data_IF_420051452479
#
_entry.id   IF_420051452479
#
_cell.length_a   1.000
_cell.length_b   1.000
_cell.length_c   1.000
_cell.angle_alpha   90.00
_cell.angle_beta   90.00
_cell.angle_gamma   90.00
#
_symmetry.space_group_name_H-M   'P 1'
#
loop_
_entity.id
_entity.type
_entity.pdbx_description
1 polymer ?
#
# COMPACT_ATOMS: atom_id res chain seq x y z
N UNK A 1 31.64 45.28 40.40
CA UNK A 1 31.81 46.09 41.89
C UNK A 1 30.87 46.24 42.79
N UNK A 2 31.24 45.69 43.66
CA UNK A 2 30.94 45.41 44.77
C UNK A 2 30.16 46.12 45.58
N UNK A 3 29.60 46.17 46.37
CA UNK A 3 28.63 47.07 47.77
C UNK A 3 27.58 47.39 47.76
N UNK A 4 26.29 46.32 48.22
CA UNK A 4 25.75 46.79 49.64
C UNK A 4 24.90 48.02 50.36
N UNK A 5 23.82 48.28 50.47
CA UNK A 5 23.88 48.10 51.98
C UNK A 5 21.63 48.59 52.00
N UNK A 6 22.53 47.85 53.22
CA UNK A 6 20.76 47.53 54.14
C UNK A 6 20.99 49.06 54.95
N UNK A 7 19.50 49.22 55.23
CA UNK A 7 19.02 49.30 56.51
C UNK A 7 17.84 49.39 56.76
N UNK A 8 16.51 48.82 57.95
CA UNK A 8 15.87 49.42 58.46
C UNK A 8 14.26 50.02 58.12
N UNK A 9 13.23 48.94 58.58
CA UNK A 9 11.95 48.92 59.11
C UNK A 9 11.92 50.10 60.33
N UNK A 10 10.74 50.65 60.21
CA UNK A 10 9.33 50.80 61.23
C UNK A 10 8.35 51.52 60.70
N UNK A 11 7.20 51.36 60.88
CA UNK A 11 6.49 52.68 60.22
C UNK A 11 4.70 51.70 59.94
N UNK A 12 4.14 51.46 61.14
CA UNK A 12 2.82 50.94 60.82
C UNK A 12 1.78 51.57 60.69
N UNK A 13 0.80 51.02 59.44
CA UNK A 13 -0.33 51.78 59.45
C UNK A 13 -1.09 51.93 58.29
N UNK A 14 -1.85 51.45 57.34
CA UNK A 14 -2.22 51.88 56.02
C UNK A 14 -3.09 50.77 55.22
N UNK A 15 -3.91 50.12 55.47
CA UNK A 15 -5.10 49.53 54.80
C UNK A 15 -4.44 48.23 53.63
N UNK A 16 -3.60 47.16 54.20
CA UNK A 16 -3.81 46.00 53.34
C UNK A 16 -5.11 46.21 53.36
N UNK A 17 -5.85 46.02 52.09
CA UNK A 17 -7.16 45.91 51.73
C UNK A 17 -8.10 45.40 50.62
N UNK A 18 -7.63 44.50 49.69
CA UNK A 18 -8.88 44.43 49.16
C UNK A 18 -9.32 44.82 47.52
N UNK A 19 -8.81 44.44 46.26
CA UNK A 19 -9.28 44.41 45.04
C UNK A 19 -8.07 43.79 44.31
N UNK A 20 -8.64 42.79 44.38
CA UNK A 20 -7.96 41.67 43.39
C UNK A 20 -8.95 40.96 42.73
N UNK A 21 -10.16 41.89 41.91
CA UNK A 21 -10.91 41.53 41.14
C UNK A 21 -10.56 40.35 40.29
N UNK A 22 -11.15 38.64 40.48
CA UNK A 22 -11.81 37.93 40.10
C UNK A 22 -12.02 38.45 38.45
N UNK A 23 -11.07 38.16 37.88
CA UNK A 23 -11.57 37.97 36.22
C UNK A 23 -12.75 36.96 35.74
N UNK A 24 -13.86 37.03 36.02
CA UNK A 24 -14.49 35.71 35.39
C UNK A 24 -14.73 36.00 34.03
N UNK A 25 -13.82 35.16 33.43
CA UNK A 25 -13.81 34.98 31.91
C UNK A 25 -15.19 34.50 31.98
N UNK A 26 -16.23 34.32 30.86
CA UNK A 26 -17.29 33.19 30.95
C UNK A 26 -16.76 32.23 30.18
N UNK A 27 -16.04 31.12 30.66
CA UNK A 27 -16.43 29.84 29.70
C UNK A 27 -17.98 29.55 29.21
N UNK A 28 -17.87 29.88 28.05
CA UNK A 28 -18.96 29.23 27.39
C UNK A 28 -19.04 27.59 27.50
N UNK A 29 -18.96 27.03 27.82
CA UNK A 29 -19.32 25.44 27.87
C UNK A 29 -20.37 25.09 26.62
N UNK A 30 -20.24 24.48 25.35
CA UNK A 30 -21.78 24.26 24.55
C UNK A 30 -22.53 23.25 25.55
N UNK A 31 -23.28 23.45 26.01
CA UNK A 31 -24.12 23.02 26.79
C UNK A 31 -24.90 22.03 26.33
N UNK A 32 -25.22 22.15 24.49
CA UNK A 32 -25.98 21.17 23.80
C UNK A 32 -25.17 21.45 22.63
N UNK A 33 -25.05 19.62 22.16
CA UNK A 33 -24.35 19.62 20.46
C UNK A 33 -25.72 18.54 20.33
N UNK A 34 -26.87 19.15 19.34
CA UNK A 34 -27.88 18.96 18.47
C UNK A 34 -27.12 17.84 17.22
N UNK A 35 -26.41 16.82 17.35
CA UNK A 35 -26.09 15.75 16.31
C UNK A 35 -27.67 15.15 15.85
N UNK A 36 -27.58 15.74 14.16
CA UNK A 36 -28.96 14.66 13.33
C UNK A 36 -28.05 14.34 12.36
N UNK A 37 -28.25 12.97 12.48
CA UNK A 37 -27.62 11.91 11.84
C UNK A 37 -28.42 11.59 10.46
N UNK A 38 -28.82 11.81 9.22
CA UNK A 38 -29.01 11.23 8.02
C UNK A 38 -28.52 10.19 7.73
N UNK A 39 -29.12 8.86 7.37
CA UNK A 39 -28.89 7.98 7.15
C UNK A 39 -28.98 7.55 5.62
N UNK A 40 -27.84 7.79 4.91
CA UNK A 40 -27.73 7.83 2.86
C UNK A 40 -27.76 5.92 2.71
N UNK A 41 -29.47 5.46 2.52
CA UNK A 41 -29.75 3.86 2.25
C UNK A 41 -30.76 4.14 1.24
N UNK A 42 -31.38 3.15 1.04
CA UNK A 42 -32.06 2.84 -0.64
C UNK A 42 -33.46 3.45 -0.31
N UNK A 43 -33.75 3.93 0.70
CA UNK A 43 -35.03 4.73 0.99
C UNK A 43 -34.63 6.31 0.75
N UNK A 44 -33.86 6.94 0.60
CA UNK A 44 -33.42 7.92 0.42
C UNK A 44 -33.69 7.93 -1.63
N UNK A 45 -34.47 8.80 -1.81
CA UNK A 45 -35.04 8.80 -3.28
C UNK A 45 -33.51 9.86 -3.54
N UNK A 46 -32.94 9.50 -4.71
CA UNK A 46 -31.89 10.51 -5.80
C UNK A 46 -32.34 11.52 -6.18
N UNK A 47 -31.98 13.18 -6.46
CA UNK A 47 -32.36 13.73 -6.75
C UNK A 47 -32.37 14.04 -8.08
N UNK A 48 -33.43 13.53 -9.21
CA UNK A 48 -33.26 13.19 -10.46
C UNK A 48 -32.49 14.61 -11.16
N UNK A 49 -31.96 15.81 -10.64
CA UNK A 49 -31.38 16.85 -11.25
C UNK A 49 -30.11 16.28 -11.12
N UNK A 50 -29.72 16.01 -9.88
CA UNK A 50 -28.31 15.61 -9.44
C UNK A 50 -27.83 14.25 -10.65
N UNK A 51 -28.91 13.25 -10.66
CA UNK A 51 -28.42 11.93 -11.81
C UNK A 51 -28.27 12.44 -12.84
N UNK A 52 -29.08 13.93 -13.43
CA UNK A 52 -28.97 13.72 -14.49
C UNK A 52 -27.53 14.57 -15.09
N UNK A 53 -26.89 15.01 -13.76
CA UNK A 53 -25.76 15.94 -13.93
C UNK A 53 -24.59 14.80 -14.43
N UNK A 54 -24.96 13.39 -13.28
CA UNK A 54 -23.44 12.77 -13.76
C UNK A 54 -23.84 11.75 -14.26
N UNK A 55 -24.82 11.54 -15.04
CA UNK A 55 -25.41 10.06 -15.66
C UNK A 55 -24.52 10.15 -17.02
N UNK A 56 -24.23 10.96 -18.06
CA UNK A 56 -22.83 10.53 -19.03
C UNK A 56 -22.14 10.90 -18.59
N UNK A 57 -21.23 11.39 -17.61
CA UNK A 57 -19.95 10.61 -17.22
C UNK A 57 -20.30 9.48 -16.84
N UNK A 58 -21.18 8.68 -15.51
CA UNK A 58 -21.14 6.93 -15.25
C UNK A 58 -21.75 6.29 -17.00
N UNK A 59 -22.21 6.49 -17.56
CA UNK A 59 -22.36 5.59 -18.43
C UNK A 59 -21.32 5.79 -19.90
N UNK A 60 -19.99 6.58 -19.91
CA UNK A 60 -18.79 6.37 -20.67
C UNK A 60 -17.99 5.48 -19.47
N UNK A 61 -17.65 6.46 -18.31
CA UNK A 61 -16.94 5.27 -17.26
C UNK A 61 -17.56 3.65 -17.43
N UNK A 62 -18.70 3.26 -17.52
CA UNK A 62 -19.13 1.98 -17.09
C UNK A 62 -18.62 1.03 -18.87
N UNK A 63 -18.95 2.39 -19.73
CA UNK A 63 -18.46 1.77 -21.15
C UNK A 63 -16.78 1.07 -20.71
N UNK A 64 -16.42 1.95 -20.12
CA UNK A 64 -14.77 1.11 -19.91
C UNK A 64 -14.21 -0.03 -19.06
N UNK A 65 -15.09 0.83 -17.76
CA UNK A 65 -15.05 -0.32 -16.89
C UNK A 65 -15.47 -1.63 -16.86
N UNK A 66 -16.38 -2.04 -17.94
CA UNK A 66 -17.28 -3.30 -18.44
C UNK A 66 -16.36 -3.79 -19.14
N UNK A 67 -15.29 -3.06 -20.14
CA UNK A 67 -14.58 -3.57 -21.07
C UNK A 67 -13.84 -4.83 -20.46
N UNK A 68 -14.09 -5.94 -21.29
CA UNK A 68 -13.61 -7.34 -21.21
C UNK A 68 -12.16 -7.39 -21.53
N UNK A 69 -11.10 -7.25 -20.63
CA UNK A 69 -9.52 -7.29 -21.20
C UNK A 69 -8.86 -9.16 -21.18
N UNK A 70 -9.77 -9.77 -20.52
CA UNK A 70 -9.18 -10.98 -20.63
C UNK A 70 -10.18 -12.52 -20.06
N UNK A 71 -9.51 -13.41 -19.73
CA UNK A 71 -10.51 -14.39 -18.61
C UNK A 71 -9.95 -14.92 -17.53
N UNK A 72 -10.04 -15.29 -16.51
CA UNK A 72 -9.42 -16.03 -15.74
C UNK A 72 -9.96 -17.50 -15.25
N UNK A 73 -9.04 -18.92 -15.25
CA UNK A 73 -9.80 -19.83 -15.56
C UNK A 73 -10.14 -20.60 -14.13
N UNK A 74 -9.65 -19.49 -12.98
CA UNK A 74 -10.20 -20.14 -11.61
C UNK A 74 -10.07 -18.63 -10.87
N UNK A 75 -10.79 -18.61 -9.65
CA UNK A 75 -10.50 -17.19 -8.89
C UNK A 75 -9.54 -16.98 -8.18
N UNK A 76 -8.62 -15.75 -8.35
CA UNK A 76 -7.48 -15.51 -7.82
C UNK A 76 -7.87 -15.00 -6.09
N UNK A 77 -7.71 -15.54 -5.21
CA UNK A 77 -7.93 -15.30 -4.01
C UNK A 77 -6.80 -14.41 -3.49
N UNK A 78 -6.99 -13.62 -2.08
CA UNK A 78 -6.30 -13.05 -1.66
C UNK A 78 -6.46 -13.84 0.05
N UNK A 79 -6.28 -14.68 0.08
CA UNK A 79 -6.93 -15.82 1.58
C UNK A 79 -5.43 -14.67 2.68
N UNK A 80 -5.45 -15.61 3.77
CA UNK A 80 -4.88 -15.38 5.00
C UNK A 80 -3.45 -16.51 4.92
N UNK A 81 -3.46 -17.07 3.68
CA UNK A 81 -2.10 -17.71 3.64
C UNK A 81 -0.87 -16.98 3.62
N UNK A 82 0.32 -17.08 3.83
CA UNK A 82 1.78 -16.57 3.53
C UNK A 82 1.79 -16.58 2.05
N UNK A 83 1.25 -17.46 1.07
CA UNK A 83 1.62 -17.24 -0.76
C UNK A 83 -0.22 -17.40 -1.20
N UNK A 84 -0.51 -16.66 -1.62
CA UNK A 84 -1.92 -16.50 -2.30
C UNK A 84 -1.74 -16.38 -4.19
N UNK A 85 -2.80 -17.37 -4.45
CA UNK A 85 -2.93 -17.30 -5.91
C UNK A 85 -3.01 -15.71 -6.32
N UNK A 86 -3.80 -14.57 -5.54
CA UNK A 86 -4.01 -13.55 -6.04
C UNK A 86 -2.81 -12.70 -6.05
N UNK A 87 -1.71 -13.01 -5.17
CA UNK A 87 -0.35 -12.54 -4.68
C UNK A 87 0.72 -12.68 -5.62
N UNK A 88 0.52 -14.08 -6.28
CA UNK A 88 1.48 -14.53 -7.15
C UNK A 88 1.05 -13.89 -8.49
N UNK A 89 -0.17 -14.11 -8.93
CA UNK A 89 -0.20 -13.10 -10.02
C UNK A 89 0.04 -11.86 -9.99
N UNK A 90 -0.17 -10.97 -9.20
CA UNK A 90 0.33 -9.40 -9.10
C UNK A 90 2.13 -9.67 -9.16
N UNK A 91 2.55 -10.54 -8.40
CA UNK A 91 3.88 -10.18 -8.60
C UNK A 91 4.61 -10.80 -10.13
N UNK A 92 3.98 -11.96 -11.08
CA UNK A 92 4.47 -12.15 -11.72
C UNK A 92 3.85 -11.19 -12.87
N UNK A 93 3.04 -10.38 -12.41
CA UNK A 93 2.72 -9.26 -13.64
C UNK A 93 3.47 -8.25 -13.15
N UNK A 94 3.87 -7.85 -11.98
CA UNK A 94 5.49 -6.87 -12.07
C UNK A 94 6.59 -7.46 -12.70
N UNK A 95 6.80 -8.21 -12.45
CA UNK A 95 8.07 -9.09 -13.09
C UNK A 95 7.62 -8.61 -14.81
N UNK A 96 6.58 -9.04 -15.18
CA UNK A 96 6.39 -9.06 -16.52
C UNK A 96 6.65 -7.33 -17.13
N UNK A 97 6.18 -6.50 -16.26
CA UNK A 97 6.17 -5.11 -16.19
C UNK A 97 7.53 -4.36 -16.29
N UNK A 98 8.43 -4.62 -15.60
CA UNK A 98 9.92 -4.50 -15.29
C UNK A 98 10.53 -4.92 -16.69
N UNK A 99 9.97 -6.45 -17.37
CA UNK A 99 11.19 -6.81 -18.22
C UNK A 99 10.47 -5.84 -19.87
N UNK A 100 8.86 -5.24 -20.03
CA UNK A 100 8.34 -4.67 -20.79
C UNK A 100 8.34 -3.72 -20.92
N UNK A 101 8.40 -2.93 -20.13
CA UNK A 101 8.63 -1.26 -19.69
C UNK A 101 10.21 -0.62 -19.51
N UNK A 102 10.83 -1.41 -18.96
CA UNK A 102 12.56 -0.85 -18.20
C UNK A 102 13.23 -1.43 -18.99
N UNK A 103 13.15 -2.25 -20.43
CA UNK A 103 13.70 -3.41 -20.90
C UNK A 103 14.93 -4.01 -20.07
N UNK A 104 14.77 -4.30 -18.78
CA UNK A 104 15.40 -4.38 -17.73
C UNK A 104 15.14 -5.68 -16.51
N UNK A 105 14.80 -6.87 -17.29
CA UNK A 105 14.07 -7.44 -16.06
C UNK A 105 14.92 -7.64 -14.86
N UNK A 106 14.00 -7.46 -13.35
CA UNK A 106 14.15 -7.47 -12.24
C UNK A 106 14.54 -8.79 -12.07
N UNK A 107 15.34 -8.73 -10.60
CA UNK A 107 15.35 -10.33 -9.96
C UNK A 107 14.72 -10.88 -9.51
N UNK A 108 13.56 -10.17 -8.56
CA UNK A 108 12.43 -10.65 -7.61
C UNK A 108 11.36 -8.98 -7.97
N UNK A 109 10.40 -9.48 -7.68
CA UNK A 109 9.22 -9.14 -7.66
C UNK A 109 8.75 -8.56 -5.84
N UNK A 110 8.34 -7.75 -5.18
CA UNK A 110 7.60 -7.43 -3.94
C UNK A 110 6.14 -6.44 -4.21
N UNK A 111 5.42 -7.11 -3.77
CA UNK A 111 4.04 -6.11 -3.28
C UNK A 111 3.61 -6.87 -1.59
N UNK A 112 2.95 -5.88 -1.35
CA UNK A 112 2.08 -6.04 0.25
C UNK A 112 0.62 -6.90 0.23
N UNK A 113 -0.13 -7.63 1.08
CA UNK A 113 -1.14 -8.21 1.08
C UNK A 113 -2.38 -7.06 1.06
N UNK A 114 -1.74 -5.73 1.52
CA UNK A 114 -2.82 -4.87 2.14
C UNK A 114 -2.91 -3.79 0.51
N UNK A 115 -1.90 -3.88 -0.34
CA UNK A 115 -1.22 -3.07 -1.39
C UNK A 115 -2.57 -3.61 -2.53
N UNK A 116 -2.98 -5.07 -2.52
CA UNK A 116 -3.53 -5.98 -3.08
C UNK A 116 -5.02 -5.59 -2.92
N UNK A 117 -6.10 -5.38 -3.36
CA UNK A 117 -7.26 -4.84 -2.43
C UNK A 117 -8.46 -5.75 -2.59
N UNK A 118 -8.68 -6.36 -3.90
CA UNK A 118 -9.92 -7.34 -4.40
C UNK A 118 -9.32 -8.42 -4.81
N UNK A 119 -9.96 -9.74 -4.52
CA UNK A 119 -9.92 -10.54 -5.35
C UNK A 119 -10.53 -11.31 -6.71
N UNK A 120 -9.78 -11.62 -7.52
CA UNK A 120 -10.39 -11.65 -8.56
C UNK A 120 -11.42 -13.02 -9.08
N UNK A 121 -12.34 -13.01 -9.60
CA UNK A 121 -13.38 -13.84 -10.02
C UNK A 121 -12.88 -14.70 -11.29
N UNK A 122 -13.44 -15.91 -11.06
CA UNK A 122 -12.97 -16.90 -12.71
C UNK A 122 -14.26 -15.70 -13.10
N UNK A 123 -13.89 -16.54 -14.57
CA UNK A 123 -14.37 -15.61 -15.88
C UNK A 123 -13.67 -14.64 -16.33
N UNK A 124 -14.59 -13.77 -17.15
CA UNK A 124 -14.04 -12.79 -17.88
C UNK A 124 -13.69 -11.61 -16.58
N UNK A 125 -12.36 -10.88 -16.96
CA UNK A 125 -11.75 -10.10 -16.11
C UNK A 125 -11.56 -8.20 -17.22
N UNK A 126 -12.39 -8.13 -16.39
CA UNK A 126 -12.75 -6.44 -16.96
C UNK A 126 -11.79 -5.32 -16.76
N UNK A 127 -11.68 -3.96 -17.55
CA UNK A 127 -10.85 -2.95 -16.71
C UNK A 127 -11.60 -2.56 -15.42
N UNK A 128 -12.63 -2.87 -14.41
CA UNK A 128 -13.16 -2.38 -13.56
C UNK A 128 -12.26 -3.63 -12.38
N UNK A 129 -12.50 -4.76 -12.55
CA UNK A 129 -11.88 -5.94 -11.86
C UNK A 129 -10.21 -5.13 -11.39
N UNK A 130 -10.01 -4.70 -12.44
CA UNK A 130 -8.23 -4.28 -12.27
C UNK A 130 -8.23 -2.81 -11.37
N UNK A 131 -9.44 -2.30 -11.75
CA UNK A 131 -9.51 -1.01 -10.59
C UNK A 131 -10.09 -1.28 -9.32
N UNK A 132 -10.49 -2.63 -9.22
CA UNK A 132 -10.99 -2.80 -7.96
C UNK A 132 -9.52 -3.61 -6.96
N UNK A 133 -8.74 -4.26 -7.55
CA UNK A 133 -7.58 -4.93 -7.53
C UNK A 133 -6.19 -3.74 -6.80
N UNK A 134 -6.12 -2.52 -7.82
CA UNK A 134 -5.65 -1.69 -7.10
C UNK A 134 -5.65 0.17 -7.92
N UNK A 135 -6.77 0.38 -6.53
CA UNK A 135 -7.33 1.24 -6.48
C UNK A 135 -6.14 2.79 -6.66
N UNK A 136 -4.93 2.34 -6.45
CA UNK A 136 -4.18 3.58 -6.13
C UNK A 136 -3.25 4.08 -7.09
N UNK A 137 -3.11 5.55 -7.89
CA UNK A 137 -1.86 6.32 -8.30
C UNK A 137 -0.49 5.75 -8.72
N UNK A 138 -0.32 4.60 -7.86
CA UNK A 138 1.07 3.97 -7.70
C UNK A 138 1.56 4.06 -8.88
N UNK A 139 2.77 4.17 -9.01
CA UNK A 139 3.81 3.55 -10.56
C UNK A 139 4.75 2.95 -10.18
N UNK A 140 5.25 2.22 -11.75
CA UNK A 140 6.38 1.03 -11.28
C UNK A 140 7.68 1.85 -10.72
N UNK A 141 8.13 1.25 -10.07
CA UNK A 141 9.30 1.69 -9.65
C UNK A 141 10.36 0.27 -9.50
N UNK A 142 11.50 0.02 -9.69
CA UNK A 142 12.58 -0.63 -9.58
C UNK A 142 13.69 -0.27 -8.65
N UNK A 143 13.70 -0.99 -7.50
CA UNK A 143 15.02 -0.71 -7.08
C UNK A 143 16.33 -1.52 -6.85
N UNK A 144 17.59 -0.93 -6.46
CA UNK A 144 18.52 -2.06 -6.28
C UNK A 144 18.84 -2.41 -4.89
N UNK A 145 18.97 -3.40 -3.94
CA UNK A 145 19.12 -4.04 -2.86
C UNK A 145 20.79 -4.92 -2.73
N UNK A 146 21.27 -4.92 -1.83
CA UNK A 146 22.26 -5.71 -1.12
C UNK A 146 21.29 -6.82 -1.23
N UNK A 147 22.55 -8.14 -0.90
CA UNK A 147 21.26 -9.02 -0.81
C UNK A 147 21.11 -9.25 1.24
N UNK A 148 21.95 -8.74 1.57
CA UNK A 148 21.57 -8.23 3.01
C UNK A 148 20.53 -7.34 3.42
N UNK A 149 19.78 -6.52 2.85
CA UNK A 149 18.76 -5.96 2.47
C UNK A 149 17.42 -6.51 1.80
N UNK A 150 17.29 -7.55 1.53
CA UNK A 150 16.60 -8.67 1.09
C UNK A 150 16.65 -9.90 2.30
N UNK A 151 17.57 -9.76 2.92
CA UNK A 151 17.36 -10.88 4.11
C UNK A 151 16.41 -9.76 5.09
N UNK A 152 16.80 -8.73 5.12
CA UNK A 152 15.83 -7.76 6.00
C UNK A 152 14.61 -7.56 5.67
N UNK A 153 14.03 -7.80 4.13
CA UNK A 153 12.71 -7.65 3.45
C UNK A 153 12.06 -8.89 3.72
N UNK A 154 12.84 -10.21 3.97
CA UNK A 154 13.00 -11.14 4.04
C UNK A 154 12.08 -11.91 5.51
N UNK A 155 12.67 -10.98 6.65
CA UNK A 155 12.53 -11.18 8.16
C UNK A 155 10.90 -10.49 8.09
N UNK A 156 10.77 -9.19 7.36
CA UNK A 156 9.42 -8.31 7.36
C UNK A 156 8.53 -9.53 6.50
N UNK A 157 8.34 -10.29 6.18
CA UNK A 157 7.84 -11.15 4.84
C UNK A 157 7.42 -12.72 6.21
N UNK A 158 8.15 -12.40 7.05
CA UNK A 158 7.95 -13.97 8.43
C UNK A 158 7.61 -13.14 8.71
N UNK A 159 7.52 -12.21 9.21
CA UNK A 159 7.34 -11.03 10.87
C UNK A 159 5.55 -11.39 10.60
N UNK A 160 5.06 -10.80 9.01
CA UNK A 160 3.78 -10.33 8.81
C UNK A 160 2.91 -11.94 8.48
N UNK A 161 3.71 -13.36 8.66
CA UNK A 161 3.33 -14.03 7.78
C UNK A 161 2.72 -14.47 6.58
N UNK A 162 3.69 -13.51 5.38
CA UNK A 162 3.99 -14.12 3.92
C UNK A 162 3.11 -12.91 3.59
N UNK A 163 4.03 -12.54 2.05
CA UNK A 163 3.58 -11.21 1.44
C UNK A 163 3.99 -11.71 0.24
N UNK A 164 3.31 -11.37 -0.64
CA UNK A 164 3.18 -11.27 -2.54
C UNK A 164 4.88 -11.51 -2.63
N UNK A 165 5.53 -12.24 -3.69
CA UNK A 165 6.60 -12.01 -4.07
C UNK A 165 6.76 -13.17 -5.26
N UNK A 166 7.27 -13.05 -6.17
CA UNK A 166 7.83 -13.36 -7.06
C UNK A 166 9.63 -13.31 -7.71
N UNK A 167 9.81 -14.76 -8.05
CA UNK A 167 11.71 -14.82 -8.07
C UNK A 167 12.14 -15.05 -6.79
N UNK A 168 11.52 -14.96 -6.55
CA UNK A 168 12.19 -15.36 -4.38
C UNK A 168 10.91 -16.54 -4.08
N UNK A 169 12.39 -16.90 -3.47
CA UNK A 169 11.36 -18.58 -2.53
C UNK A 169 12.12 -18.13 -0.92
N UNK A 170 10.95 -18.46 0.25
CA UNK A 170 11.85 -18.75 1.55
C UNK A 170 10.72 -19.60 2.17
N UNK A 171 11.41 -20.15 3.11
CA UNK A 171 10.47 -20.81 4.31
C UNK A 171 10.49 -20.03 5.51
N UNK A 172 9.39 -20.01 6.18
CA UNK A 172 9.42 -19.18 7.66
C UNK A 172 8.69 -20.46 8.40
N UNK A 173 10.26 -20.34 9.23
CA UNK A 173 10.19 -21.17 10.65
C UNK A 173 9.73 -20.30 12.01
N UNK A 174 8.90 -20.56 12.48
CA UNK A 174 8.05 -19.41 13.42
C UNK A 174 7.90 -17.77 12.84
N UNK A 175 8.85 -17.06 13.46
CA UNK A 175 8.91 -15.80 12.73
C UNK A 175 10.28 -15.00 12.50
N UNK A 176 11.15 -16.44 11.83
CA UNK A 176 12.42 -16.60 11.31
C UNK A 176 12.04 -17.27 9.89
N UNK A 177 12.88 -16.38 8.72
CA UNK A 177 13.20 -16.76 7.36
C UNK A 177 14.13 -17.79 7.55
N UNK A 178 14.12 -18.48 6.53
CA UNK A 178 15.37 -19.57 6.12
C UNK A 178 15.26 -19.83 4.89
N UNK A 179 16.89 -20.36 3.84
CA UNK A 179 16.50 -20.93 2.75
C UNK A 179 16.33 -19.90 1.73
N UNK A 180 16.25 -18.76 2.05
CA UNK A 180 16.18 -17.86 0.95
C UNK A 180 17.24 -17.93 -0.68
N UNK A 181 15.96 -17.77 -1.98
CA UNK A 181 16.70 -18.14 -3.63
C UNK A 181 16.33 -17.12 -3.55
N UNK A 182 17.09 -16.58 -4.64
CA UNK A 182 16.41 -15.98 -6.11
C UNK A 182 16.49 -16.57 -6.79
N UNK A 183 15.80 -16.49 -7.76
CA UNK A 183 16.08 -17.18 -9.18
C UNK A 183 16.96 -18.67 -8.53
N UNK A 184 16.02 -19.37 -7.98
CA UNK A 184 16.78 -20.83 -7.52
C UNK A 184 18.01 -21.07 -6.93
N UNK A 185 18.91 -19.10 -6.70
CA UNK A 185 20.22 -19.64 -6.23
C UNK A 185 20.02 -18.87 -5.04
N UNK A 186 20.91 -19.68 -3.76
CA UNK A 186 20.80 -19.13 -2.53
C UNK A 186 21.22 -17.69 -2.47
N UNK A 187 20.50 -16.97 -1.72
CA UNK A 187 20.84 -15.39 -1.59
C UNK A 187 22.50 -15.20 -0.96
N UNK A 188 23.34 -14.39 -1.73
CA UNK A 188 24.34 -13.64 -1.23
C UNK A 188 24.21 -12.29 -0.43
N UNK A 189 24.90 -12.06 0.03
CA UNK A 189 24.72 -10.88 0.90
C UNK A 189 25.63 -9.79 0.29
N UNK A 190 26.11 -9.62 -0.40
CA UNK A 190 27.38 -9.00 -1.03
C UNK A 190 26.76 -8.71 -2.45
N UNK A 191 25.92 -9.49 -2.91
CA UNK A 191 25.62 -9.26 -4.33
C UNK A 191 24.68 -8.14 -4.33
N UNK A 192 23.92 -7.38 -5.59
CA UNK A 192 22.90 -6.72 -5.68
C UNK A 192 21.90 -7.15 -6.74
N UNK A 193 20.96 -6.84 -6.40
CA UNK A 193 19.32 -7.51 -6.87
C UNK A 193 18.66 -6.57 -6.84
N UNK A 194 18.28 -6.95 -8.54
CA UNK A 194 16.94 -5.79 -9.12
C UNK A 194 15.61 -6.06 -8.06
N UNK A 195 15.00 -5.36 -7.66
CA UNK A 195 13.85 -5.97 -6.96
C UNK A 195 12.41 -4.69 -7.95
N UNK A 196 11.66 -5.58 -8.38
CA UNK A 196 10.10 -4.45 -8.65
C UNK A 196 9.51 -4.30 -7.87
N UNK A 197 8.93 -3.15 -7.69
CA UNK A 197 7.66 -2.81 -6.79
C UNK A 197 6.74 -1.48 -7.55
N UNK A 198 6.59 -0.78 -6.29
CA UNK A 198 6.07 0.44 -6.73
C UNK A 198 6.24 1.35 -5.68
N UNK A 199 5.85 2.71 -5.80
CA UNK A 199 6.59 4.21 -5.29
C UNK A 199 6.05 3.99 -4.28
N UNK A 200 5.02 3.55 -3.62
CA UNK A 200 4.26 3.54 -2.47
C UNK A 200 5.11 3.05 -1.36
N UNK A 201 5.35 1.88 -1.83
CA UNK A 201 6.41 0.92 -0.88
C UNK A 201 8.38 0.88 -1.02
N UNK A 202 8.83 1.71 -2.50
CA UNK A 202 10.38 2.53 -2.62
C UNK A 202 10.14 3.72 -1.67
N UNK A 203 9.07 4.13 -1.50
CA UNK A 203 9.10 5.42 -0.15
C UNK A 203 8.52 5.10 1.28
N UNK A 204 8.79 3.60 1.85
CA UNK A 204 8.67 3.45 2.71
C UNK A 204 7.60 3.28 3.58
N UNK A 205 6.18 2.77 2.52
CA UNK A 205 4.83 2.24 2.87
C UNK A 205 4.95 1.24 3.62
N UNK A 206 3.69 0.62 4.34
CA UNK A 206 3.76 -0.15 5.25
C UNK A 206 4.77 -0.30 5.89
N UNK A 207 5.60 1.04 6.76
CA UNK A 207 6.81 0.32 7.33
C UNK A 207 8.38 0.02 6.92
N UNK A 208 8.07 -0.41 5.19
CA UNK A 208 9.25 -0.84 4.60
C UNK A 208 10.13 0.33 4.92
N UNK A 209 10.68 0.91 5.67
CA UNK A 209 11.70 2.36 5.25
C UNK A 209 13.28 1.59 4.94
N UNK A 210 12.96 0.34 4.83
CA UNK A 210 14.24 -0.22 4.84
C UNK A 210 14.30 0.01 2.95
N UNK A 211 13.35 0.08 2.04
CA UNK A 211 13.39 0.01 0.80
C UNK A 211 13.88 1.30 -0.07
N UNK A 212 13.47 2.48 1.35
CA UNK A 212 14.19 3.56 1.34
C UNK A 212 15.68 3.82 0.66
N UNK A 213 16.37 2.93 1.31
CA UNK A 213 17.89 2.31 1.49
C UNK A 213 18.04 1.84 0.53
N UNK A 214 17.98 1.82 -0.72
CA UNK A 214 18.23 0.98 -1.80
C UNK A 214 19.11 1.92 -2.57
N UNK A 215 20.39 1.47 -3.03
CA UNK A 215 21.48 1.47 -3.61
C UNK A 215 21.25 2.45 -4.97
N UNK A 216 20.25 1.89 -5.62
CA UNK A 216 19.57 3.17 -6.88
C UNK A 216 18.21 2.60 -6.97
N UNK A 217 17.59 3.67 -7.77
CA UNK A 217 16.32 3.69 -7.81
C UNK A 217 15.92 3.96 -9.43
N UNK A 218 14.89 3.54 -9.63
CA UNK A 218 14.43 4.25 -10.73
C UNK A 218 12.79 4.21 -10.92
N UNK A 219 11.94 5.13 -11.10
CA UNK A 219 10.50 5.32 -10.85
C UNK A 219 10.50 5.33 -12.64
N UNK A 220 9.30 4.95 -12.73
CA UNK A 220 8.80 4.86 -14.42
C UNK A 220 7.02 5.21 -14.41
N UNK A 221 6.80 6.62 -15.01
CA UNK A 221 5.64 6.87 -15.34
C UNK A 221 4.03 6.12 -15.37
N UNK A 222 4.69 4.56 -15.80
CA UNK A 222 3.11 3.88 -16.43
C UNK A 222 2.78 3.68 -14.96
N UNK A 223 1.49 3.97 -14.89
CA UNK A 223 0.64 3.59 -13.63
C UNK A 223 0.82 1.70 -13.26
N UNK A 224 0.54 1.30 -11.73
CA UNK A 224 0.03 -0.24 -12.05
C UNK A 224 -0.89 -0.09 -12.27
N UNK A 225 -2.36 0.46 -12.25
CA UNK A 225 -3.51 -0.43 -13.12
C UNK A 225 -3.31 -0.46 -14.54
N UNK A 226 -2.44 0.56 -15.12
CA UNK A 226 -2.21 0.55 -16.65
C UNK A 226 -1.31 -0.75 -17.08
N UNK A 227 -0.50 -0.77 -16.54
CA UNK A 227 0.28 -2.01 -16.48
C UNK A 227 -0.05 -3.31 -16.46
N UNK A 228 -0.87 -3.47 -15.35
CA UNK A 228 -1.73 -4.70 -14.92
C UNK A 228 -2.84 -5.08 -15.92
N UNK A 229 -3.73 -3.78 -16.63
CA UNK A 229 -4.72 -4.14 -17.80
C UNK A 229 -3.87 -4.52 -19.24
N UNK A 230 -3.11 -4.11 -19.43
CA UNK A 230 -1.57 -4.75 -20.37
C UNK A 230 -1.43 -6.10 -20.08
N UNK A 231 -0.71 -6.53 -19.25
CA UNK A 231 -0.32 -7.25 -18.83
C UNK A 231 -1.24 -8.34 -19.30
N UNK A 232 -2.61 -8.03 -18.53
CA UNK A 232 -4.10 -9.20 -19.09
C UNK A 232 -4.21 -9.52 -20.53
N UNK A 233 -4.28 -8.21 -21.24
CA UNK A 233 -4.48 -8.08 -22.07
C UNK A 233 -3.59 -8.82 -23.28
N UNK A 234 -2.43 -8.67 -22.85
CA UNK A 234 -1.04 -9.38 -23.74
C UNK A 234 -0.77 -10.51 -23.21
N UNK A 235 -1.72 -11.27 -22.27
CA UNK A 235 -1.78 -12.87 -21.76
C UNK A 235 -2.76 -13.30 -23.04
N UNK A 236 -4.12 -12.52 -22.99
CA UNK A 236 -5.25 -12.68 -23.92
C UNK A 236 -4.78 -13.10 -25.11
N UNK A 237 -4.09 -11.67 -25.99
CA UNK A 237 -3.72 -11.89 -27.40
C UNK A 237 -2.92 -12.89 -27.75
N UNK A 238 -2.23 -13.17 -26.85
CA UNK A 238 -1.43 -14.80 -26.46
C UNK A 238 -1.73 -15.86 -26.81
N UNK A 239 -3.18 -15.52 -26.60
CA UNK A 239 -4.22 -17.08 -26.56
C UNK A 239 -3.99 -17.47 -25.08
N UNK A 240 -3.45 -17.02 -23.84
CA UNK A 240 -3.07 -17.14 -22.67
C UNK A 240 -4.39 -16.86 -22.08
N UNK A 241 -4.80 -17.57 -20.90
CA UNK A 241 -5.92 -17.34 -19.85
C UNK A 241 -4.90 -16.78 -18.89
N UNK A 242 -5.40 -15.60 -17.70
CA UNK A 242 -5.10 -15.46 -16.49
C UNK A 242 -4.68 -16.98 -15.45
N UNK A 243 -3.75 -17.88 -15.47
CA UNK A 243 -3.75 -18.37 -14.60
C UNK A 243 -2.12 -18.67 -13.38
N UNK A 244 -2.67 -18.25 -12.49
CA UNK A 244 -1.94 -18.41 -11.36
C UNK A 244 -1.69 -19.60 -10.48
N UNK A 245 -0.53 -20.05 -9.79
CA UNK A 245 -0.62 -21.19 -9.51
C UNK A 245 0.16 -21.08 -8.43
N UNK A 246 -0.37 -22.04 -6.68
CA UNK A 246 0.83 -21.85 -5.49
C UNK A 246 1.76 -22.95 -6.17
N UNK A 247 2.99 -22.43 -5.75
CA UNK A 247 4.37 -23.21 -6.36
C UNK A 247 5.02 -23.44 -5.23
N UNK A 248 4.76 -23.18 -3.79
CA UNK A 248 5.27 -22.84 -2.60
C UNK A 248 6.60 -22.07 -2.44
N UNK A 249 6.38 -20.89 -3.40
CA UNK A 249 7.67 -19.83 -3.30
C UNK A 249 7.94 -19.43 -1.67
N UNK A 250 5.92 -19.29 -0.94
CA UNK A 250 6.59 -19.28 0.58
C UNK A 250 6.11 -20.59 1.05
N UNK A 251 7.11 -20.78 2.16
CA UNK A 251 6.53 -22.33 2.89
C UNK A 251 6.54 -21.54 4.39
N UNK A 252 5.90 -22.62 5.05
CA UNK A 252 5.92 -22.64 6.69
C UNK A 252 6.23 -24.47 7.39
N UNK A 253 7.02 -24.08 7.55
CA UNK A 253 7.53 -25.02 8.66
C UNK A 253 6.97 -24.95 10.34
#
# INVERSE_FOLDING_TARGET
MNISKQIAFIGSFGVASLLMVTGCSKQLHPTQKDFKQYHINKDVQADPTVVSIYEPFKQKMETEMNRVIGHANKALTKEKTPETLMGNFFCEALLWMSDHYAHNPADLAFATKGGIRNDLKAGDITVGHIFEVMPFENTLTIIELKGSQIRQLADYIATTHGQPIAGMTLTITGNKVQDIKIKGQAIDDNKTYKLVTYDYLANGGDNLVLLTQSIARTNYPQRMREGLIEYVSELTKAGKQVNAELDGRIKIN
#
